data_IF_271456640828
#
_entry.id   IF_271456640828
#
_cell.length_a   1.000
_cell.length_b   1.000
_cell.length_c   1.000
_cell.angle_alpha   90.00
_cell.angle_beta   90.00
_cell.angle_gamma   90.00
#
_symmetry.space_group_name_H-M   'P 1'
#
loop_
_entity.id
_entity.type
_entity.pdbx_description
1 polymer ?
#
# COMPACT_ATOMS: atom_id res chain seq x y z
N UNK A 1 -3.50 0.33 -33.63
CA UNK A 1 -4.29 1.49 -32.99
C UNK A 1 -5.37 0.74 -31.85
N UNK A 2 -6.77 0.19 -32.74
CA UNK A 2 -7.42 -0.60 -31.74
C UNK A 2 -7.13 -1.36 -30.78
N UNK A 3 -6.07 -2.04 -30.99
CA UNK A 3 -6.25 -3.12 -29.74
C UNK A 3 -5.58 -2.53 -28.51
N UNK A 4 -5.08 -1.27 -28.18
CA UNK A 4 -4.52 -0.38 -27.11
C UNK A 4 -5.63 0.27 -26.74
N UNK A 5 -6.87 0.97 -26.76
CA UNK A 5 -7.86 1.33 -26.46
C UNK A 5 -8.48 0.35 -25.68
N UNK A 6 -9.16 -0.92 -26.59
CA UNK A 6 -9.66 -2.33 -26.12
C UNK A 6 -8.87 -2.59 -25.27
N UNK A 7 -7.57 -2.43 -24.82
CA UNK A 7 -6.89 -3.16 -23.61
C UNK A 7 -6.82 -1.95 -22.53
N UNK A 8 -7.26 -0.46 -22.74
CA UNK A 8 -7.45 0.24 -22.01
C UNK A 8 -9.01 0.06 -21.05
N UNK A 9 -10.06 -0.03 -22.09
CA UNK A 9 -11.17 -0.11 -21.44
C UNK A 9 -11.64 -1.37 -21.04
N UNK A 10 -11.18 -2.78 -21.14
CA UNK A 10 -10.58 -3.64 -20.46
C UNK A 10 -10.13 -3.78 -19.07
N UNK A 11 -9.38 -2.98 -18.88
CA UNK A 11 -8.64 -2.49 -17.50
C UNK A 11 -9.09 -1.73 -16.87
N UNK A 12 -9.52 -0.93 -17.26
CA UNK A 12 -10.70 0.17 -16.68
C UNK A 12 -12.09 -0.78 -16.15
N UNK A 13 -12.75 -1.81 -17.18
CA UNK A 13 -13.91 -2.29 -16.32
C UNK A 13 -13.42 -3.19 -14.97
N UNK A 14 -12.33 -4.29 -15.76
CA UNK A 14 -11.08 -4.93 -14.55
C UNK A 14 -11.36 -4.24 -12.66
N UNK A 15 -10.99 -2.59 -13.22
CA UNK A 15 -10.70 -2.11 -11.73
C UNK A 15 -12.29 -1.47 -11.42
N UNK A 16 -13.38 -1.22 -12.27
CA UNK A 16 -14.24 -1.17 -11.63
C UNK A 16 -15.27 -2.19 -11.07
N UNK A 17 -15.12 -3.42 -11.52
CA UNK A 17 -15.78 -4.68 -11.55
C UNK A 17 -15.40 -4.89 -9.87
N UNK A 18 -13.93 -5.17 -9.85
CA UNK A 18 -13.51 -5.46 -8.51
C UNK A 18 -13.25 -4.63 -7.30
N UNK A 19 -13.13 -3.21 -7.51
CA UNK A 19 -13.63 -1.96 -6.59
C UNK A 19 -15.34 -2.02 -5.80
N UNK A 20 -16.36 -2.89 -7.17
CA UNK A 20 -17.47 -3.25 -6.38
C UNK A 20 -17.58 -4.55 -5.96
N UNK A 21 -16.80 -5.74 -6.35
CA UNK A 21 -16.70 -6.58 -5.02
C UNK A 21 -16.25 -6.42 -3.95
N UNK A 22 -15.19 -5.57 -3.45
CA UNK A 22 -14.77 -4.88 -2.31
C UNK A 22 -15.63 -4.31 -1.67
N UNK A 23 -16.14 -3.39 -1.83
CA UNK A 23 -17.30 -2.47 -1.74
C UNK A 23 -18.71 -3.27 -0.94
N UNK A 24 -18.51 -4.80 -1.69
CA UNK A 24 -19.62 -5.28 -1.08
C UNK A 24 -19.23 -6.34 0.37
N UNK A 25 -17.87 -6.18 0.25
CA UNK A 25 -17.62 -7.21 1.86
C UNK A 25 -18.31 -6.20 3.10
N UNK A 26 -18.83 -7.65 3.86
CA UNK A 26 -19.26 -6.98 5.33
C UNK A 26 -17.88 -6.14 6.05
N UNK A 27 -18.38 -5.22 6.97
CA UNK A 27 -17.26 -4.87 8.08
C UNK A 27 -16.67 -6.15 9.13
N UNK A 28 -17.19 -7.38 8.70
CA UNK A 28 -16.60 -8.67 9.33
C UNK A 28 -15.70 -9.37 8.64
N UNK A 29 -15.86 -9.16 7.06
CA UNK A 29 -15.23 -10.22 6.63
C UNK A 29 -13.57 -8.97 6.11
N UNK A 30 -14.13 -8.00 6.09
CA UNK A 30 -12.54 -6.74 5.88
C UNK A 30 -11.80 -7.15 7.31
N UNK A 31 -12.00 -7.18 8.46
CA UNK A 31 -11.87 -6.86 9.68
C UNK A 31 -10.88 -8.55 9.76
N UNK A 32 -11.84 -9.60 9.34
CA UNK A 32 -10.80 -11.05 9.43
C UNK A 32 -10.13 -11.19 8.36
N UNK A 33 -10.51 -10.38 7.12
CA UNK A 33 -8.97 -10.47 6.08
C UNK A 33 -8.02 -9.78 6.36
N UNK A 34 -8.10 -8.94 6.73
CA UNK A 34 -6.76 -8.07 7.65
C UNK A 34 -6.48 -8.90 8.64
N UNK A 35 -6.90 -9.54 9.55
CA UNK A 35 -6.18 -10.21 10.68
C UNK A 35 -5.46 -11.58 10.52
N UNK A 36 -5.99 -12.37 8.95
CA UNK A 36 -5.32 -13.05 8.03
C UNK A 36 -4.36 -12.79 7.54
N UNK A 37 -3.72 -11.32 7.21
CA UNK A 37 -2.93 -10.41 6.20
C UNK A 37 -1.86 -11.12 7.19
N UNK A 38 -2.15 -9.82 8.83
CA UNK A 38 -1.47 -9.98 9.56
C UNK A 38 -0.69 -11.68 10.21
N UNK A 39 -1.37 -12.39 10.41
CA UNK A 39 -0.99 -14.20 10.93
C UNK A 39 -0.23 -14.24 9.58
N UNK A 40 -0.72 -14.26 8.29
CA UNK A 40 0.06 -14.70 7.58
C UNK A 40 1.25 -14.18 7.24
N UNK A 41 1.57 -12.56 6.69
CA UNK A 41 2.90 -11.95 6.82
C UNK A 41 4.09 -12.07 8.05
N UNK A 42 3.57 -12.29 9.46
CA UNK A 42 4.06 -12.17 10.54
C UNK A 42 4.52 -13.15 10.77
N UNK A 43 4.25 -14.66 9.83
CA UNK A 43 4.82 -15.69 10.15
C UNK A 43 6.29 -16.35 8.34
N UNK A 44 6.04 -14.92 8.18
CA UNK A 44 6.82 -15.07 6.52
C UNK A 44 8.02 -14.97 6.74
N UNK A 45 9.26 -15.77 6.74
CA UNK A 45 10.81 -16.00 7.39
C UNK A 45 11.20 -14.75 6.57
N UNK A 46 10.98 -13.98 4.89
CA UNK A 46 11.27 -12.71 4.98
C UNK A 46 11.27 -11.73 5.79
N UNK A 47 9.97 -11.89 6.46
CA UNK A 47 9.66 -10.74 7.55
C UNK A 47 10.42 -10.77 9.00
N UNK A 48 11.18 -11.74 9.24
CA UNK A 48 11.68 -11.92 10.65
C UNK A 48 13.30 -11.22 10.21
N UNK A 49 13.42 -12.01 8.79
CA UNK A 49 15.16 -10.85 8.78
C UNK A 49 14.58 -9.67 8.31
N UNK A 50 13.52 -9.05 7.95
CA UNK A 50 13.83 -7.92 7.81
C UNK A 50 13.61 -6.54 8.45
N UNK A 51 14.37 -5.44 8.19
CA UNK A 51 14.21 -4.73 9.22
C UNK A 51 13.22 -3.39 8.63
N UNK A 52 13.68 -3.11 7.54
CA UNK A 52 12.53 -1.89 7.01
C UNK A 52 11.75 -2.41 5.77
N UNK A 53 10.46 -1.98 6.22
CA UNK A 53 9.27 -2.59 5.37
C UNK A 53 8.13 -0.90 4.74
N UNK A 54 8.08 -1.14 3.64
CA UNK A 54 7.54 0.27 3.38
C UNK A 54 5.47 -0.60 3.49
N UNK A 55 4.57 0.21 4.03
CA UNK A 55 3.65 -0.01 3.93
C UNK A 55 2.46 1.20 3.47
N UNK A 56 1.71 1.03 3.17
CA UNK A 56 0.26 2.56 2.45
C UNK A 56 -0.37 2.10 3.59
N UNK A 57 -0.91 3.47 4.08
CA UNK A 57 -2.17 3.49 4.78
C UNK A 57 -3.56 3.57 3.84
N UNK A 58 -4.20 2.47 4.33
CA UNK A 58 -5.22 2.31 3.48
C UNK A 58 -6.30 3.03 3.01
N UNK A 59 -6.78 3.30 1.97
CA UNK A 59 -7.41 4.32 1.59
C UNK A 59 -8.83 3.99 0.52
N UNK A 60 -10.16 4.19 0.40
CA UNK A 60 -10.97 3.96 -0.77
C UNK A 60 -11.68 2.49 -0.47
N UNK A 61 -11.42 2.08 0.71
CA UNK A 61 -11.79 0.61 0.93
C UNK A 61 -10.73 -0.40 0.60
N UNK A 62 -9.74 -0.41 0.56
CA UNK A 62 -8.47 -1.22 0.42
C UNK A 62 -8.76 -1.91 1.54
N UNK A 63 -7.65 -3.11 1.75
CA UNK A 63 -7.59 -3.57 2.79
C UNK A 63 -7.08 -3.08 3.98
N UNK A 64 -7.50 -2.90 5.32
CA UNK A 64 -7.20 -2.44 6.38
C UNK A 64 -5.80 -3.05 6.31
N UNK A 65 -4.38 -1.63 6.50
CA UNK A 65 -3.26 -2.15 6.91
C UNK A 65 -3.14 -1.66 8.16
N UNK A 66 -3.55 -1.25 9.13
CA UNK A 66 -3.52 -0.56 10.55
C UNK A 66 -3.25 -1.90 11.10
N UNK A 67 -3.80 -2.99 11.52
CA UNK A 67 -3.55 -3.92 12.24
C UNK A 67 -2.04 -4.72 11.64
N UNK A 68 -1.51 -4.66 10.43
CA UNK A 68 -0.56 -4.58 10.04
C UNK A 68 1.14 -4.18 10.39
N UNK A 69 0.79 -2.52 10.93
CA UNK A 69 1.76 -1.75 10.77
C UNK A 69 1.89 -1.87 12.23
N UNK A 70 0.78 -1.90 13.07
CA UNK A 70 1.00 -1.95 14.45
C UNK A 70 1.94 -3.21 14.61
N UNK A 71 1.37 -4.35 14.14
CA UNK A 71 2.60 -5.69 14.61
C UNK A 71 3.52 -5.73 13.92
N UNK A 72 3.96 -5.04 13.06
CA UNK A 72 5.40 -4.95 12.32
C UNK A 72 5.83 -3.58 13.98
N UNK A 73 5.51 -2.45 14.38
CA UNK A 73 5.96 -1.64 15.20
C UNK A 73 6.38 -2.70 16.95
N UNK A 74 5.07 -3.68 16.62
CA UNK A 74 5.18 -4.14 18.04
C UNK A 74 6.40 -5.70 18.06
N UNK A 75 7.19 -5.70 17.08
CA UNK A 75 8.36 -6.80 16.05
C UNK A 75 9.07 -5.91 16.26
N UNK A 76 9.07 -4.48 16.19
CA UNK A 76 10.40 -3.63 16.31
C UNK A 76 10.77 -3.19 15.23
N UNK A 77 10.28 -3.92 14.47
CA UNK A 77 10.28 -2.98 12.81
C UNK A 77 9.93 -1.79 12.53
N UNK A 78 10.83 -1.19 11.17
CA UNK A 78 10.89 0.04 11.31
C UNK A 78 9.97 0.20 9.87
N UNK A 79 8.87 0.87 10.18
CA UNK A 79 7.99 0.93 9.28
C UNK A 79 7.90 2.68 8.63
N UNK A 80 7.90 2.36 7.22
CA UNK A 80 7.69 4.11 5.69
C UNK A 80 6.63 3.88 5.54
N UNK A 81 6.10 4.66 4.85
CA UNK A 81 4.91 5.43 4.39
C UNK A 81 5.56 6.19 3.37
N UNK A 82 4.87 5.63 1.48
CA UNK A 82 4.93 6.55 1.03
C UNK A 82 4.67 7.60 0.83
N UNK A 83 5.18 8.72 -0.10
CA UNK A 83 4.85 10.14 0.25
C UNK A 83 4.80 10.75 -1.13
N UNK A 84 3.94 11.34 -1.46
CA UNK A 84 3.75 11.97 -3.26
C UNK A 84 5.81 12.68 -3.32
N UNK A 85 6.29 12.73 -4.01
CA UNK A 85 7.33 13.44 -4.78
C UNK A 85 7.26 15.13 -5.38
N UNK A 86 7.34 15.83 -4.56
CA UNK A 86 7.05 16.98 -4.11
C UNK A 86 7.14 18.02 -5.82
N UNK A 87 8.15 17.21 -6.75
CA UNK A 87 8.60 17.84 -8.11
C UNK A 87 8.66 16.95 -8.94
N UNK A 88 8.36 15.65 -9.09
CA UNK A 88 8.41 14.64 -9.83
C UNK A 88 6.89 13.72 -9.66
N UNK A 89 6.60 14.08 -10.58
CA UNK A 89 4.95 13.58 -10.89
C UNK A 89 5.13 11.75 -11.12
N UNK A 90 4.07 11.28 -10.13
CA UNK A 90 4.60 9.65 -10.05
C UNK A 90 5.35 9.07 -9.80
N UNK A 91 6.51 9.83 -9.22
CA UNK A 91 7.56 9.15 -7.55
C UNK A 91 7.02 9.67 -6.66
N UNK A 92 7.50 8.34 -5.59
CA UNK A 92 7.43 8.11 -4.75
C UNK A 92 8.31 8.78 -3.43
N UNK A 93 8.60 8.64 -1.89
CA UNK A 93 9.54 9.24 -1.14
C UNK A 93 9.04 8.10 -0.16
N UNK A 94 9.95 7.83 0.51
CA UNK A 94 9.72 6.94 1.85
C UNK A 94 9.80 7.23 2.90
N UNK A 95 9.18 7.80 3.72
CA UNK A 95 9.14 8.49 5.26
C UNK A 95 9.39 7.64 6.84
N UNK A 96 9.97 7.68 7.71
CA UNK A 96 9.79 6.58 8.27
C UNK A 96 8.21 7.22 9.14
N UNK A 97 7.54 6.42 9.78
CA UNK A 97 6.43 5.93 10.31
C UNK A 97 6.20 5.59 11.69
N UNK A 98 5.93 6.32 12.46
CA UNK A 98 5.68 5.91 14.07
C UNK A 98 4.73 7.14 14.80
N UNK A 99 4.23 6.17 15.89
CA UNK A 99 2.46 6.89 16.42
C UNK A 99 2.70 7.93 16.75
N UNK A 100 3.50 9.04 16.66
CA UNK A 100 4.31 10.21 16.73
C UNK A 100 4.20 10.97 15.11
N UNK A 101 4.11 10.43 14.64
CA UNK A 101 4.44 11.23 13.38
C UNK A 101 3.34 11.83 12.76
N UNK A 102 3.28 12.95 12.50
CA UNK A 102 2.25 14.03 12.40
C UNK A 102 1.85 13.73 10.45
N UNK A 103 0.40 13.21 10.53
CA UNK A 103 -0.21 13.35 9.08
C UNK A 103 -0.97 14.17 8.52
N UNK A 104 -0.71 14.82 6.92
CA UNK A 104 -0.97 15.28 6.28
C UNK A 104 -1.85 15.05 5.43
N UNK A 105 -3.08 15.60 4.33
CA UNK A 105 -3.36 15.02 3.42
C UNK A 105 -2.51 15.85 2.17
N UNK A 106 -2.34 14.67 1.14
CA UNK A 106 -1.79 15.38 -0.09
C UNK A 106 -2.80 16.08 -0.64
N UNK A 107 -2.44 15.91 -2.25
CA UNK A 107 -3.26 16.31 -3.60
C UNK A 107 -4.50 15.30 -3.84
N UNK A 108 -3.88 13.98 -3.39
CA UNK A 108 -4.95 12.91 -3.72
C UNK A 108 -6.00 12.70 -2.22
N UNK A 109 -6.06 13.80 -1.61
CA UNK A 109 -6.74 13.56 -0.03
C UNK A 109 -5.89 12.05 0.55
N UNK A 110 -4.95 11.51 0.26
CA UNK A 110 -4.65 10.50 1.07
C UNK A 110 -3.47 10.93 2.33
N UNK A 111 -3.45 10.85 3.56
CA UNK A 111 -2.41 10.65 4.41
C UNK A 111 -1.35 10.43 4.44
N UNK A 112 -0.53 11.31 4.38
CA UNK A 112 0.78 11.14 4.51
C UNK A 112 1.55 11.55 5.55
N UNK A 113 2.68 11.43 5.31
CA UNK A 113 4.08 12.06 6.52
C UNK A 113 3.85 13.25 5.86
N UNK A 114 4.15 13.97 6.79
CA UNK A 114 4.74 15.36 6.42
C UNK A 114 6.09 15.40 5.92
N UNK A 115 6.61 16.08 4.97
CA UNK A 115 7.63 15.76 4.43
C UNK A 115 8.89 16.61 5.17
N UNK A 116 9.90 15.56 5.77
CA UNK A 116 10.84 15.72 6.89
C UNK A 116 12.05 14.40 5.77
N UNK A 117 13.48 15.55 5.50
CA UNK A 117 14.19 14.69 4.55
C UNK A 117 15.18 14.03 5.62
N UNK A 118 14.76 14.10 7.05
CA UNK A 118 15.83 13.10 8.08
C UNK A 118 15.32 11.66 8.67
N UNK A 119 13.84 11.54 7.67
CA UNK A 119 13.45 10.38 7.92
C UNK A 119 13.10 9.68 7.04
N UNK A 120 13.62 10.58 5.73
CA UNK A 120 14.00 9.83 4.03
C UNK A 120 14.45 8.66 4.65
N UNK A 121 13.82 7.54 3.70
CA UNK A 121 14.89 6.01 3.06
C UNK A 121 14.73 6.04 1.76
N UNK A 122 15.55 5.83 1.03
CA UNK A 122 16.03 5.57 -0.51
C UNK A 122 15.35 4.09 -0.44
N UNK A 123 14.57 4.03 -1.77
CA UNK A 123 14.09 2.66 -2.54
C UNK A 123 14.42 1.23 -1.83
N UNK A 124 16.08 1.56 -2.44
CA UNK A 124 17.13 0.77 -2.63
C UNK A 124 17.63 0.11 -0.83
N UNK A 125 16.86 1.23 0.25
CA UNK A 125 16.99 0.38 1.44
C UNK A 125 15.84 0.04 2.23
N UNK A 126 14.88 0.10 1.52
CA UNK A 126 13.91 -1.41 1.62
C UNK A 126 14.32 -2.53 1.58
N UNK A 127 14.06 -3.77 2.78
CA UNK A 127 13.61 -4.94 2.98
C UNK A 127 12.57 -5.37 2.03
N UNK A 128 11.32 -4.88 2.65
CA UNK A 128 9.97 -5.01 1.30
C UNK A 128 9.56 -3.83 1.62
N UNK A 129 8.41 -3.82 0.46
CA UNK A 129 7.50 -3.18 -0.26
C UNK A 129 6.12 -3.70 -0.18
N UNK A 130 5.15 -3.58 1.08
CA UNK A 130 3.62 -3.95 0.93
C UNK A 130 3.28 -2.51 -0.60
N UNK A 131 2.62 -3.14 -1.23
CA UNK A 131 2.25 -2.08 -2.84
C UNK A 131 0.73 -2.68 -2.57
N UNK A 132 -0.21 -1.24 -2.49
CA UNK A 132 -1.47 -1.23 -3.38
C UNK A 132 -1.89 -1.42 -4.49
N UNK A 133 -3.09 -2.18 -4.50
CA UNK A 133 -3.93 -2.68 -6.01
C UNK A 133 -4.95 -3.20 -5.67
N UNK A 134 -5.23 -2.65 -7.02
CA UNK A 134 -7.00 -3.39 -7.18
C UNK A 134 -6.87 -4.41 -7.24
N UNK A 135 -5.84 -5.57 -8.25
CA UNK A 135 -5.80 -6.80 -8.53
C UNK A 135 -4.65 -6.94 -8.96
N UNK A 136 -4.31 -8.32 -8.73
CA UNK A 136 -3.43 -9.06 -9.00
C UNK A 136 -3.51 -10.77 -9.40
N UNK A 137 -3.35 -11.11 -10.41
CA UNK A 137 -3.11 -13.00 -10.54
C UNK A 137 -1.89 -13.71 -9.88
N UNK A 138 -2.16 -15.09 -10.00
CA UNK A 138 -1.16 -16.38 -9.71
C UNK A 138 0.13 -15.78 -10.53
N UNK A 139 -0.05 -14.98 -11.63
CA UNK A 139 1.54 -15.02 -12.06
C UNK A 139 2.31 -13.49 -11.88
N UNK A 140 1.07 -12.86 -10.78
CA UNK A 140 1.65 -11.76 -10.14
C UNK A 140 1.71 -10.48 -11.13
N UNK A 141 0.70 -10.48 -11.90
CA UNK A 141 0.66 -9.20 -12.59
C UNK A 141 -0.24 -8.64 -11.93
N UNK A 142 -0.04 -7.08 -12.43
CA UNK A 142 -0.76 -5.98 -11.60
C UNK A 142 -1.45 -5.15 -11.98
N UNK A 143 -2.59 -5.01 -11.30
CA UNK A 143 -3.80 -3.67 -11.91
C UNK A 143 -3.56 -2.87 -10.87
N UNK A 144 -3.21 -1.61 -10.85
CA UNK A 144 -3.72 -0.28 -9.97
C UNK A 144 -4.49 0.89 -10.30
N UNK A 145 -4.30 1.95 -9.90
CA UNK A 145 -5.53 2.73 -10.05
C UNK A 145 -5.35 3.22 -11.18
N UNK A 146 -4.06 3.64 -12.14
CA UNK A 146 -4.02 4.34 -13.87
C UNK A 146 -3.14 5.18 -13.53
N UNK A 147 -2.58 5.39 -11.91
CA UNK A 147 -1.20 6.53 -12.24
C UNK A 147 0.36 6.01 -11.83
N UNK A 148 0.22 4.33 -12.29
CA UNK A 148 1.76 3.96 -12.55
C UNK A 148 1.48 2.68 -12.33
#
# INVERSE_FOLDING_TARGET
MTSSMEKSLLRQSLRNHIRLRRRALSPQQQTDAAQHVVSHVMNLPRIHSACTLAVFLSFDGELDTRPLIDALWAAGKQVYLPVLHPFTPGHLLFMRYTAATPLVLNRLRIREPQLDITTLLPLAGLDILFMPLVAFDIKGQRLGMGGG
#
